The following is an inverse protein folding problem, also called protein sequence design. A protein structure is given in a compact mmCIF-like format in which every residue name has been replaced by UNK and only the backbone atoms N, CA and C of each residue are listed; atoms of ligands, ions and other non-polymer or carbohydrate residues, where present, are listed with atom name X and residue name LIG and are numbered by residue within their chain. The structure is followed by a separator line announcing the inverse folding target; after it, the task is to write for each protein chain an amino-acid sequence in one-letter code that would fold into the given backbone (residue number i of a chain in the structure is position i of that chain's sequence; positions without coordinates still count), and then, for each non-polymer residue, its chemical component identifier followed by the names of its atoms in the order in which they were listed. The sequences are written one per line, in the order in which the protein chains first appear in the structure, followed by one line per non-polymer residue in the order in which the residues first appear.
data_IF_360669378941
#
_entry.id   IF_360669378941
#
_cell.length_a   1.000
_cell.length_b   1.000
_cell.length_c   1.000
_cell.angle_alpha   90.00
_cell.angle_beta   90.00
_cell.angle_gamma   90.00
#
_symmetry.space_group_name_H-M   'P 1'
#
loop_
_entity.id
_entity.type
_entity.pdbx_description
1 polymer ?
#
# COMPACT_ATOMS: atom_id res chain seq x y z
N UNK A 1 -35.33 81.03 -80.52
CA UNK A 1 -34.12 79.85 -80.25
C UNK A 1 -35.02 78.67 -81.18
N UNK A 2 -34.13 78.10 -82.31
CA UNK A 2 -34.42 77.07 -82.97
C UNK A 2 -34.78 75.76 -82.16
N UNK A 3 -36.43 75.52 -82.13
CA UNK A 3 -36.77 74.64 -81.40
C UNK A 3 -36.43 73.09 -81.80
N UNK A 4 -35.70 72.79 -83.54
CA UNK A 4 -35.27 71.80 -83.48
C UNK A 4 -33.86 71.37 -82.55
N UNK A 5 -33.17 72.63 -82.53
CA UNK A 5 -31.87 72.20 -81.50
C UNK A 5 -31.92 71.59 -80.35
N UNK A 6 -33.07 72.16 -79.53
CA UNK A 6 -33.56 72.01 -78.10
C UNK A 6 -34.20 70.58 -78.57
N UNK A 7 -35.10 69.73 -79.64
CA UNK A 7 -35.30 68.14 -79.75
C UNK A 7 -34.11 67.40 -80.05
N UNK A 8 -33.01 67.78 -80.77
CA UNK A 8 -31.97 66.84 -80.69
C UNK A 8 -30.92 67.15 -79.91
N UNK A 9 -30.72 67.81 -78.57
CA UNK A 9 -30.13 68.05 -77.71
C UNK A 9 -31.03 67.18 -76.77
N UNK A 10 -32.23 67.03 -76.66
CA UNK A 10 -33.18 66.16 -75.94
C UNK A 10 -33.25 64.49 -76.18
N UNK A 11 -33.32 64.59 -77.53
CA UNK A 11 -33.23 62.78 -78.17
C UNK A 11 -31.65 62.48 -77.67
N UNK A 12 -30.56 63.00 -77.50
CA UNK A 12 -29.24 62.61 -77.25
C UNK A 12 -29.26 62.46 -76.10
N UNK A 13 -29.46 63.64 -74.66
CA UNK A 13 -29.52 63.14 -73.45
C UNK A 13 -30.92 62.14 -72.91
N UNK A 14 -31.61 61.71 -73.63
CA UNK A 14 -32.72 60.62 -73.75
C UNK A 14 -31.34 59.32 -74.28
N UNK A 15 -30.88 59.36 -74.80
CA UNK A 15 -30.18 58.26 -75.39
C UNK A 15 -28.91 57.87 -74.52
N UNK A 16 -28.57 58.85 -73.72
CA UNK A 16 -26.98 58.43 -73.12
C UNK A 16 -27.79 58.14 -72.10
N UNK A 17 -28.59 58.68 -71.48
CA UNK A 17 -29.58 58.22 -69.97
C UNK A 17 -29.91 56.84 -70.20
N UNK A 18 -30.46 56.46 -71.43
CA UNK A 18 -30.91 54.94 -71.83
C UNK A 18 -29.76 54.15 -72.09
N UNK A 19 -28.43 54.57 -72.52
CA UNK A 19 -27.26 54.04 -72.34
C UNK A 19 -26.66 53.69 -70.98
N UNK A 20 -26.66 54.72 -70.25
CA UNK A 20 -26.30 54.62 -69.02
C UNK A 20 -27.15 53.68 -68.12
N UNK A 21 -28.42 53.57 -68.37
CA UNK A 21 -29.30 52.85 -66.86
C UNK A 21 -29.21 51.17 -68.11
N UNK A 22 -29.26 51.43 -68.81
CA UNK A 22 -28.45 49.97 -69.59
C UNK A 22 -27.41 49.10 -69.05
N UNK A 23 -26.48 49.87 -68.96
CA UNK A 23 -25.11 49.82 -68.44
C UNK A 23 -25.20 49.61 -66.85
N UNK A 24 -25.43 50.01 -66.36
CA UNK A 24 -25.92 49.63 -64.88
C UNK A 24 -26.19 48.66 -64.56
N UNK A 25 -27.81 48.52 -65.58
CA UNK A 25 -28.67 47.30 -65.17
C UNK A 25 -27.67 45.40 -65.54
N UNK A 26 -26.81 46.03 -66.96
CA UNK A 26 -25.88 44.81 -67.13
C UNK A 26 -24.83 44.78 -66.13
N UNK A 27 -24.25 45.88 -65.51
CA UNK A 27 -23.15 45.27 -64.34
C UNK A 27 -24.00 44.66 -63.14
N UNK A 28 -25.13 45.15 -62.65
CA UNK A 28 -25.67 44.46 -62.26
C UNK A 28 -26.33 43.10 -62.31
N UNK A 29 -26.31 42.70 -63.67
CA UNK A 29 -26.74 41.33 -64.19
C UNK A 29 -25.37 40.72 -64.10
N UNK A 30 -24.23 40.69 -64.28
CA UNK A 30 -22.62 40.35 -64.61
C UNK A 30 -22.31 40.22 -63.27
N UNK A 31 -22.50 41.31 -62.16
CA UNK A 31 -21.98 40.85 -60.94
C UNK A 31 -22.95 39.53 -60.48
N UNK A 32 -24.60 39.73 -60.67
CA UNK A 32 -25.17 38.52 -59.81
C UNK A 32 -24.52 36.81 -60.67
N UNK A 33 -24.63 37.28 -61.73
CA UNK A 33 -23.91 36.09 -62.67
C UNK A 33 -22.97 35.27 -61.97
N UNK A 34 -22.01 36.15 -61.53
CA UNK A 34 -20.49 36.01 -60.84
C UNK A 34 -20.56 35.33 -59.63
N UNK A 35 -21.74 36.01 -59.35
CA UNK A 35 -22.00 35.56 -57.36
C UNK A 35 -22.78 34.04 -58.27
N UNK A 36 -24.03 33.89 -58.76
CA UNK A 36 -24.30 32.51 -58.88
C UNK A 36 -23.35 31.33 -59.31
N UNK A 37 -22.83 31.94 -60.27
CA UNK A 37 -21.82 31.06 -60.71
C UNK A 37 -20.60 30.63 -59.54
N UNK A 38 -20.21 30.90 -58.73
CA UNK A 38 -19.02 30.95 -57.75
C UNK A 38 -20.12 30.35 -56.68
N UNK A 39 -21.36 30.67 -56.07
CA UNK A 39 -22.58 29.71 -55.50
C UNK A 39 -22.45 28.56 -56.11
N UNK A 40 -22.40 27.97 -57.34
CA UNK A 40 -22.91 26.78 -58.19
C UNK A 40 -21.80 26.25 -58.01
N UNK A 41 -20.57 26.53 -57.93
CA UNK A 41 -19.10 26.03 -58.09
C UNK A 41 -18.78 25.39 -56.60
N UNK A 42 -19.39 26.33 -55.73
CA UNK A 42 -19.16 26.01 -54.36
C UNK A 42 -19.68 24.80 -53.93
N UNK A 43 -21.52 25.04 -54.71
CA UNK A 43 -22.43 23.77 -54.58
C UNK A 43 -21.64 21.95 -55.27
N UNK A 44 -21.17 22.23 -56.36
CA UNK A 44 -20.44 21.47 -57.16
C UNK A 44 -19.54 21.01 -56.66
N UNK A 45 -18.59 21.88 -55.95
CA UNK A 45 -17.20 20.97 -55.29
C UNK A 45 -17.37 20.54 -54.02
N UNK A 46 -18.88 20.68 -53.23
CA UNK A 46 -19.23 20.14 -51.67
C UNK A 46 -19.92 19.11 -52.04
N UNK A 47 -20.53 18.97 -53.30
CA UNK A 47 -21.59 17.35 -53.89
C UNK A 47 -20.48 16.61 -54.15
N UNK A 48 -18.98 17.21 -54.85
CA UNK A 48 -18.36 15.93 -55.28
C UNK A 48 -16.96 15.71 -54.27
N UNK A 49 -17.29 16.12 -53.20
CA UNK A 49 -16.43 15.90 -51.88
C UNK A 49 -16.44 14.71 -51.03
N UNK A 50 -15.57 13.72 -51.64
CA UNK A 50 -15.48 12.71 -50.75
C UNK A 50 -14.69 12.66 -49.56
N UNK A 51 -16.01 12.39 -48.81
CA UNK A 51 -15.81 12.89 -46.83
C UNK A 51 -14.73 12.17 -46.61
N UNK A 52 -14.81 10.60 -47.18
CA UNK A 52 -13.36 9.75 -46.36
C UNK A 52 -12.23 10.73 -46.05
N UNK A 53 -11.85 11.49 -47.23
CA UNK A 53 -10.62 12.21 -47.47
C UNK A 53 -10.14 13.26 -46.82
N UNK A 54 -11.54 13.84 -45.98
CA UNK A 54 -11.41 15.26 -45.36
C UNK A 54 -11.62 15.15 -44.05
N UNK A 55 -10.75 15.75 -43.69
CA UNK A 55 -10.64 16.23 -42.14
C UNK A 55 -12.03 16.71 -41.57
N UNK A 56 -12.12 16.62 -40.23
CA UNK A 56 -13.04 17.16 -39.33
C UNK A 56 -13.44 18.22 -39.73
N UNK A 57 -12.28 19.52 -39.42
CA UNK A 57 -12.32 20.90 -39.67
C UNK A 57 -12.44 21.13 -41.20
N UNK A 58 -12.06 20.59 -41.80
CA UNK A 58 -12.92 21.35 -43.30
C UNK A 58 -14.08 21.17 -43.65
N UNK A 59 -14.52 19.95 -43.30
CA UNK A 59 -15.99 19.67 -43.44
C UNK A 59 -17.08 20.45 -43.00
N UNK A 60 -16.23 20.31 -41.68
CA UNK A 60 -17.14 21.69 -40.73
C UNK A 60 -17.23 22.76 -41.17
N UNK A 61 -15.88 23.40 -41.76
CA UNK A 61 -15.88 24.78 -42.40
C UNK A 61 -16.97 25.14 -43.33
N UNK A 62 -16.85 24.23 -44.37
CA UNK A 62 -17.88 23.73 -45.96
C UNK A 62 -19.05 23.77 -45.49
N UNK A 63 -19.63 22.94 -44.23
CA UNK A 63 -21.05 23.11 -43.62
C UNK A 63 -21.42 24.60 -43.36
N UNK A 64 -20.27 24.99 -42.90
CA UNK A 64 -20.78 26.58 -42.04
C UNK A 64 -20.67 27.46 -43.32
N UNK A 65 -20.33 27.22 -44.26
CA UNK A 65 -19.87 27.86 -45.77
C UNK A 65 -21.53 28.28 -46.36
N UNK A 66 -21.65 26.77 -46.54
CA UNK A 66 -23.11 26.18 -47.40
C UNK A 66 -24.05 27.40 -46.15
N UNK A 67 -24.40 26.66 -45.16
CA UNK A 67 -25.25 27.76 -43.86
C UNK A 67 -25.15 28.89 -44.36
N UNK A 68 -23.69 29.56 -44.32
CA UNK A 68 -23.70 31.34 -44.05
C UNK A 68 -24.73 31.93 -45.55
N UNK A 69 -24.25 30.99 -46.87
CA UNK A 69 -24.93 31.66 -48.17
C UNK A 69 -26.30 30.89 -48.32
N UNK A 70 -26.92 30.56 -47.27
CA UNK A 70 -28.25 29.83 -47.26
C UNK A 70 -27.93 29.04 -48.44
N UNK A 71 -27.26 28.54 -49.00
CA UNK A 71 -27.56 27.82 -50.47
C UNK A 71 -28.66 26.37 -50.39
N UNK A 72 -28.87 26.28 -49.26
CA UNK A 72 -29.82 24.78 -49.03
C UNK A 72 -30.81 25.16 -49.46
N UNK A 73 -31.66 26.19 -49.67
CA UNK A 73 -33.06 26.60 -50.11
C UNK A 73 -33.19 26.83 -51.38
N UNK A 74 -31.79 27.39 -52.00
CA UNK A 74 -31.20 26.85 -53.76
C UNK A 74 -31.24 25.78 -54.31
N UNK A 75 -30.80 25.02 -53.58
CA UNK A 75 -29.79 23.66 -54.40
C UNK A 75 -30.17 22.21 -53.17
N UNK A 76 -31.76 21.90 -53.52
CA UNK A 76 -32.50 20.63 -52.46
C UNK A 76 -31.65 19.31 -52.63
N UNK A 77 -30.71 19.23 -53.46
CA UNK A 77 -29.82 18.17 -53.49
C UNK A 77 -28.40 18.40 -52.06
N UNK A 78 -28.18 19.51 -52.01
CA UNK A 78 -27.57 19.65 -50.85
C UNK A 78 -28.32 18.96 -49.38
N UNK A 79 -29.50 18.86 -49.57
CA UNK A 79 -29.83 18.02 -48.26
C UNK A 79 -29.49 16.95 -47.78
N UNK A 80 -28.94 16.18 -48.39
CA UNK A 80 -29.16 14.60 -48.67
C UNK A 80 -27.17 14.78 -48.37
N UNK A 81 -26.58 15.24 -48.91
CA UNK A 81 -24.99 15.60 -48.82
C UNK A 81 -24.59 16.34 -47.62
N UNK A 82 -25.54 16.93 -46.96
CA UNK A 82 -25.04 17.27 -45.41
C UNK A 82 -25.75 16.65 -44.50
N UNK A 83 -26.44 15.86 -45.08
CA UNK A 83 -27.31 14.90 -43.58
C UNK A 83 -25.71 13.92 -43.67
N UNK A 84 -25.65 13.43 -44.99
CA UNK A 84 -24.53 12.58 -45.18
C UNK A 84 -23.28 13.21 -44.03
N UNK A 85 -22.90 14.46 -44.62
CA UNK A 85 -21.56 14.82 -43.61
C UNK A 85 -21.49 15.29 -42.28
N UNK A 86 -22.93 15.49 -42.25
CA UNK A 86 -23.29 15.67 -40.19
C UNK A 86 -23.28 14.10 -40.10
N UNK A 87 -23.81 13.02 -39.94
CA UNK A 87 -23.28 11.63 -39.81
C UNK A 87 -21.82 10.95 -39.69
N UNK A 88 -21.41 11.31 -40.67
CA UNK A 88 -19.66 11.41 -40.44
C UNK A 88 -18.82 12.06 -39.52
N UNK A 89 -19.18 13.56 -39.48
CA UNK A 89 -18.77 14.08 -38.41
C UNK A 89 -18.81 13.64 -37.00
N UNK A 90 -20.20 12.86 -36.56
CA UNK A 90 -20.35 12.61 -35.53
C UNK A 90 -19.78 10.92 -35.42
N UNK A 91 -19.63 10.23 -36.61
CA UNK A 91 -18.40 9.09 -36.78
C UNK A 91 -16.95 8.90 -36.79
N UNK A 92 -16.37 10.49 -37.17
CA UNK A 92 -15.18 10.78 -36.85
C UNK A 92 -15.01 11.10 -35.46
N UNK A 93 -16.10 12.21 -34.77
CA UNK A 93 -15.63 12.53 -33.71
C UNK A 93 -15.61 10.81 -32.18
N UNK A 94 -16.44 10.23 -32.74
CA UNK A 94 -16.71 8.88 -31.52
C UNK A 94 -15.17 8.41 -32.10
N UNK A 95 -14.80 8.02 -33.17
CA UNK A 95 -13.19 7.48 -33.81
C UNK A 95 -12.29 8.28 -32.55
N UNK A 96 -12.38 9.23 -32.81
CA UNK A 96 -11.28 9.84 -31.88
C UNK A 96 -11.37 10.20 -30.37
N UNK A 97 -12.74 9.96 -29.49
CA UNK A 97 -12.77 9.50 -28.80
C UNK A 97 -12.56 8.37 -28.10
N UNK A 98 -12.28 7.29 -29.17
CA UNK A 98 -11.99 5.80 -29.06
C UNK A 98 -10.53 6.03 -28.82
N UNK A 99 -9.94 6.60 -29.90
CA UNK A 99 -8.69 6.75 -29.76
C UNK A 99 -7.92 7.44 -28.81
N UNK A 100 -8.35 8.28 -27.96
CA UNK A 100 -8.58 9.09 -26.76
C UNK A 100 -8.46 8.14 -25.66
N UNK A 101 -9.59 7.44 -25.55
CA UNK A 101 -9.84 6.23 -24.70
C UNK A 101 -8.88 5.30 -24.56
N UNK A 102 -8.52 5.05 -25.86
CA UNK A 102 -7.55 3.74 -25.94
C UNK A 102 -6.27 3.89 -25.40
N UNK A 103 -5.46 5.15 -25.56
CA UNK A 103 -4.56 5.89 -25.36
C UNK A 103 -4.40 5.83 -24.03
N UNK A 104 -5.66 6.48 -23.23
CA UNK A 104 -5.61 6.05 -21.78
C UNK A 104 -5.74 5.48 -21.06
N UNK A 105 -6.09 4.43 -21.94
CA UNK A 105 -6.37 2.80 -21.20
C UNK A 105 -4.96 2.67 -21.00
N UNK A 106 -3.96 2.16 -21.98
CA UNK A 106 -2.76 1.98 -22.31
C UNK A 106 -1.61 2.98 -21.25
N UNK A 107 -1.98 4.28 -20.91
CA UNK A 107 -1.35 5.11 -19.93
C UNK A 107 -1.89 4.34 -18.55
N UNK A 108 -2.84 3.88 -18.29
CA UNK A 108 -3.54 3.33 -16.84
C UNK A 108 -2.55 2.09 -16.64
N UNK A 109 -3.04 1.27 -17.50
CA UNK A 109 -2.12 0.17 -17.51
C UNK A 109 -0.53 0.21 -17.27
N UNK A 110 -0.13 1.13 -18.00
CA UNK A 110 1.34 1.43 -17.68
C UNK A 110 2.01 1.71 -15.85
N UNK A 111 0.90 2.54 -15.55
CA UNK A 111 0.81 2.87 -13.90
C UNK A 111 0.52 2.18 -13.37
N UNK A 112 -0.43 1.28 -13.48
CA UNK A 112 -0.83 0.12 -12.47
C UNK A 112 0.84 -0.95 -12.86
N UNK A 113 1.09 -1.11 -13.72
CA UNK A 113 2.41 -2.34 -14.05
C UNK A 113 3.56 -1.49 -13.05
N UNK A 114 3.80 -0.01 -13.27
CA UNK A 114 4.87 0.02 -12.60
C UNK A 114 4.59 0.21 -10.88
N UNK A 115 3.38 0.44 -10.54
CA UNK A 115 2.83 0.35 -8.63
C UNK A 115 3.06 -1.25 -8.53
N UNK A 116 3.09 -2.22 -9.35
CA UNK A 116 2.73 -3.47 -9.06
C UNK A 116 4.56 -3.95 -8.83
N UNK A 117 5.18 -3.53 -9.79
CA UNK A 117 6.80 -3.66 -8.86
C UNK A 117 7.36 -3.04 -8.51
N UNK A 118 7.12 -1.59 -8.09
CA UNK A 118 7.08 -0.63 -7.06
C UNK A 118 6.39 -1.53 -5.20
N UNK A 119 5.35 -2.58 -5.42
CA UNK A 119 4.85 -3.03 -4.18
C UNK A 119 5.48 -4.48 -4.28
N UNK A 120 6.18 -4.70 -5.34
CA UNK A 120 6.95 -5.86 -4.92
C UNK A 120 7.77 -6.02 -4.21
N UNK A 121 9.19 -4.98 -4.86
CA UNK A 121 10.23 -4.49 -4.37
C UNK A 121 10.00 -4.48 -2.61
N UNK A 122 9.23 -3.62 -2.33
CA UNK A 122 8.90 -2.95 -1.02
C UNK A 122 8.61 -3.99 -0.52
N UNK A 123 7.85 -5.23 -0.63
CA UNK A 123 7.43 -6.26 -0.08
C UNK A 123 8.58 -6.88 0.22
N UNK A 124 9.87 -7.35 -0.93
CA UNK A 124 11.19 -7.83 -0.80
C UNK A 124 11.95 -7.53 -0.21
N UNK A 125 12.36 -6.34 0.16
CA UNK A 125 12.86 -5.55 0.95
C UNK A 125 12.55 -5.70 2.74
N UNK A 126 10.92 -5.27 3.10
CA UNK A 126 10.67 -5.83 4.09
C UNK A 126 10.73 -7.14 4.94
N UNK A 127 10.73 -8.56 3.73
CA UNK A 127 10.72 -9.80 4.04
C UNK A 127 12.12 -9.80 4.86
N UNK A 128 13.00 -8.72 3.93
CA UNK A 128 14.56 -9.20 4.07
C UNK A 128 15.27 -8.81 5.54
N UNK A 129 14.09 -7.75 5.39
CA UNK A 129 14.47 -7.06 6.71
C UNK A 129 13.54 -8.01 8.04
N UNK A 130 12.51 -7.89 7.64
CA UNK A 130 12.20 -9.32 9.04
C UNK A 130 12.90 -10.76 9.36
N UNK A 131 13.51 -10.94 8.13
CA UNK A 131 14.54 -12.10 8.19
C UNK A 131 15.66 -11.91 8.90
N UNK A 132 16.17 -10.46 8.74
CA UNK A 132 17.35 -10.53 9.37
C UNK A 132 17.19 -9.62 10.90
N UNK A 133 16.10 -9.46 11.52
CA UNK A 133 15.94 -9.28 12.84
C UNK A 133 15.06 -10.47 13.44
N UNK A 134 14.36 -11.35 12.37
CA UNK A 134 14.50 -13.15 13.19
C UNK A 134 15.57 -13.33 13.52
N UNK A 135 16.83 -13.59 12.87
CA UNK A 135 18.02 -13.79 13.20
C UNK A 135 18.63 -13.05 14.32
N UNK A 136 18.50 -12.27 14.38
CA UNK A 136 19.09 -11.03 15.60
C UNK A 136 18.41 -11.55 16.62
N UNK A 137 17.12 -12.05 16.76
CA UNK A 137 16.56 -11.94 17.86
C UNK A 137 16.65 -13.46 18.71
N UNK A 138 17.29 -13.85 17.80
CA UNK A 138 17.84 -15.45 18.45
C UNK A 138 16.62 -16.78 18.85
N UNK A 139 15.48 -16.62 17.93
CA UNK A 139 14.11 -16.84 18.53
C UNK A 139 14.28 -18.55 18.86
N UNK A 140 15.65 -19.24 18.38
CA UNK A 140 15.68 -20.33 19.45
C UNK A 140 15.91 -20.87 20.56
N UNK A 141 17.25 -19.98 20.95
CA UNK A 141 17.66 -20.32 21.71
C UNK A 141 16.76 -18.82 22.99
N UNK A 142 16.49 -17.82 22.73
CA UNK A 142 15.82 -16.63 23.34
C UNK A 142 14.46 -16.98 23.61
N UNK A 143 13.97 -17.85 24.67
CA UNK A 143 12.23 -17.99 25.11
C UNK A 143 11.65 -17.02 25.83
N UNK A 144 12.39 -15.63 26.43
CA UNK A 144 11.42 -14.56 26.78
C UNK A 144 12.49 -13.34 26.43
N UNK A 145 11.44 -12.26 26.15
CA UNK A 145 11.86 -11.01 25.82
C UNK A 145 11.53 -9.63 26.90
N UNK A 146 12.37 -9.21 27.34
CA UNK A 146 11.33 -7.98 27.84
C UNK A 146 11.24 -7.15 27.14
N UNK A 147 9.95 -6.57 27.04
CA UNK A 147 9.02 -5.54 25.73
C UNK A 147 9.55 -4.49 26.12
N UNK A 148 10.18 -3.11 27.36
CA UNK A 148 11.34 -2.22 26.74
C UNK A 148 11.91 -2.41 26.12
N UNK A 149 12.27 -3.60 26.25
CA UNK A 149 13.87 -3.36 25.40
C UNK A 149 13.61 -3.47 23.76
N UNK A 150 12.73 -3.83 23.16
CA UNK A 150 12.52 -4.17 22.08
C UNK A 150 11.27 -3.55 21.23
N UNK A 151 12.16 -3.09 19.66
CA UNK A 151 11.07 -2.51 19.08
C UNK A 151 9.68 -2.94 18.21
N UNK A 152 9.18 -1.71 18.29
CA UNK A 152 7.40 -2.45 17.96
C UNK A 152 7.62 -3.57 16.76
N UNK A 153 8.57 -3.07 15.86
CA UNK A 153 8.52 -3.98 14.56
C UNK A 153 8.55 -5.36 15.19
N UNK A 154 9.89 -5.20 16.30
CA UNK A 154 10.52 -7.20 16.90
C UNK A 154 9.44 -7.29 18.00
N UNK A 155 8.97 -6.70 18.48
CA UNK A 155 7.12 -7.21 19.35
C UNK A 155 5.89 -8.06 18.30
N UNK A 156 5.94 -7.06 16.50
CA UNK A 156 4.81 -7.96 15.85
C UNK A 156 5.16 -9.36 15.61
N UNK A 157 6.93 -9.11 15.02
CA UNK A 157 7.80 -10.54 14.52
C UNK A 157 7.86 -11.63 15.96
N UNK A 158 7.81 -11.23 17.01
CA UNK A 158 7.61 -12.50 18.50
C UNK A 158 6.32 -12.62 18.34
N UNK A 159 5.26 -11.64 17.97
CA UNK A 159 3.62 -12.28 17.93
C UNK A 159 3.43 -13.31 17.28
N UNK A 160 3.95 -12.86 16.14
CA UNK A 160 3.93 -13.54 14.64
C UNK A 160 4.36 -15.06 15.26
N UNK A 161 5.10 -15.33 15.73
CA UNK A 161 6.07 -16.18 16.18
C UNK A 161 5.27 -16.52 17.09
N UNK A 162 4.54 -17.18 17.63
CA UNK A 162 3.84 -17.69 18.71
C UNK A 162 3.82 -16.89 20.11
N UNK A 163 4.80 -15.93 20.70
CA UNK A 163 5.47 -15.36 21.63
C UNK A 163 3.95 -15.09 22.49
N UNK A 164 3.97 -15.02 23.80
CA UNK A 164 2.99 -14.30 24.48
C UNK A 164 3.09 -13.79 25.26
N UNK A 165 2.52 -12.08 25.40
CA UNK A 165 2.68 -11.37 25.92
C UNK A 165 2.14 -11.43 27.75
N UNK A 166 3.11 -11.42 28.37
CA UNK A 166 1.87 -11.27 29.83
C UNK A 166 2.97 -10.75 30.69
N UNK A 167 2.36 -9.87 32.00
CA UNK A 167 3.38 -9.40 32.80
C UNK A 167 3.37 -10.28 33.85
N UNK A 168 4.28 -9.97 34.38
CA UNK A 168 5.34 -11.05 35.69
C UNK A 168 6.09 -10.03 36.63
N UNK A 169 6.18 -11.01 37.83
CA UNK A 169 6.89 -9.89 39.12
C UNK A 169 8.60 -10.58 38.61
N UNK A 170 9.22 -9.58 38.11
CA UNK A 170 10.69 -9.77 37.91
C UNK A 170 11.62 -9.71 38.74
N UNK A 171 12.42 -11.07 39.48
CA UNK A 171 13.24 -11.39 40.87
C UNK A 171 14.15 -10.00 40.33
N UNK A 172 14.99 -10.43 39.33
CA UNK A 172 16.21 -9.15 39.13
C UNK A 172 15.82 -7.41 39.16
N UNK A 173 14.47 -6.99 38.64
CA UNK A 173 13.66 -5.90 38.76
C UNK A 173 13.53 -5.67 40.08
N UNK A 174 12.69 -6.22 40.56
CA UNK A 174 11.83 -6.41 41.61
C UNK A 174 10.66 -5.52 41.99
N UNK A 175 10.16 -5.91 39.84
CA UNK A 175 8.93 -5.11 40.05
C UNK A 175 8.13 -6.15 38.77
N UNK A 176 6.74 -5.75 38.84
CA UNK A 176 6.28 -6.51 37.37
C UNK A 176 6.19 -5.49 35.86
N UNK A 177 6.96 -6.66 35.30
CA UNK A 177 7.25 -6.35 34.05
C UNK A 177 6.34 -7.36 32.96
N UNK A 178 6.37 -6.25 31.44
CA UNK A 178 5.97 -6.62 29.99
C UNK A 178 6.96 -7.69 29.76
N UNK A 179 6.92 -9.08 29.55
CA UNK A 179 7.79 -10.01 28.74
C UNK A 179 6.79 -10.82 27.11
N UNK A 180 7.52 -10.93 26.17
CA UNK A 180 7.00 -11.87 26.03
C UNK A 180 7.79 -13.19 25.73
N UNK A 181 6.77 -14.41 26.04
CA UNK A 181 7.42 -15.53 26.06
C UNK A 181 6.91 -16.46 25.30
N UNK A 182 8.00 -17.17 24.65
CA UNK A 182 7.33 -19.07 23.68
C UNK A 182 6.87 -19.81 24.90
N UNK A 183 5.66 -20.25 24.17
CA UNK A 183 5.23 -21.38 25.54
C UNK A 183 5.98 -22.54 25.52
N UNK A 184 6.61 -23.43 25.87
CA UNK A 184 7.46 -24.62 25.37
C UNK A 184 5.88 -25.52 26.03
N UNK A 185 6.26 -26.55 25.63
CA UNK A 185 5.61 -27.85 25.56
C UNK A 185 5.50 -28.61 27.10
N UNK A 186 6.66 -28.50 27.63
CA UNK A 186 7.11 -29.18 29.24
C UNK A 186 6.82 -28.01 30.36
N UNK A 187 6.54 -26.70 30.00
CA UNK A 187 6.84 -25.66 30.93
C UNK A 187 5.54 -24.53 31.19
N UNK A 188 5.17 -24.32 32.16
CA UNK A 188 4.23 -23.43 32.29
C UNK A 188 5.10 -21.69 31.95
N UNK A 189 4.33 -20.56 31.31
CA UNK A 189 4.81 -19.36 31.26
C UNK A 189 5.56 -19.00 32.41
N UNK A 190 4.64 -19.03 33.68
CA UNK A 190 5.09 -18.37 34.56
C UNK A 190 6.66 -18.94 35.19
N UNK A 191 6.93 -20.25 34.86
CA UNK A 191 8.09 -21.04 35.60
C UNK A 191 9.06 -20.99 34.30
N UNK A 192 9.00 -20.68 32.95
CA UNK A 192 10.01 -20.47 31.93
C UNK A 192 10.18 -18.40 32.58
N UNK A 193 9.60 -17.99 32.91
CA UNK A 193 9.77 -16.63 33.67
C UNK A 193 10.17 -16.45 34.56
N UNK A 194 9.83 -17.51 35.27
CA UNK A 194 10.92 -17.41 36.92
C UNK A 194 12.17 -17.82 36.67
N UNK A 195 12.64 -19.18 35.73
CA UNK A 195 14.00 -18.94 35.31
C UNK A 195 14.41 -18.34 34.98
N UNK A 196 14.40 -17.98 33.83
CA UNK A 196 14.79 -16.48 33.12
C UNK A 196 14.75 -15.09 33.96
N UNK A 197 14.12 -15.16 35.11
CA UNK A 197 14.29 -13.87 35.79
C UNK A 197 15.44 -14.02 37.02
N UNK A 198 15.12 -15.71 37.56
CA UNK A 198 16.19 -16.01 38.36
C UNK A 198 17.53 -15.98 37.69
N UNK A 199 17.42 -16.28 36.40
CA UNK A 199 18.98 -16.05 35.87
C UNK A 199 19.63 -14.61 35.43
N UNK A 200 18.75 -14.13 35.34
CA UNK A 200 19.03 -12.10 35.01
C UNK A 200 19.64 -11.85 36.28
N UNK A 201 18.96 -12.06 37.50
CA UNK A 201 19.08 -11.63 38.82
C UNK A 201 20.67 -12.37 39.11
N UNK A 202 21.48 -14.04 38.58
CA UNK A 202 22.37 -14.24 39.43
C UNK A 202 23.60 -13.45 38.27
N UNK A 203 23.37 -13.46 37.44
CA UNK A 203 24.55 -12.19 36.24
C UNK A 203 24.60 -10.99 36.89
N UNK A 204 23.68 -10.64 37.61
CA UNK A 204 24.28 -9.29 38.76
C UNK A 204 25.33 -9.59 39.22
N UNK A 205 25.67 -10.58 39.67
CA UNK A 205 26.72 -11.24 40.92
C UNK A 205 28.36 -11.26 40.37
N UNK A 206 28.90 -10.81 40.43
CA UNK A 206 30.27 -10.96 39.47
C UNK A 206 30.80 -12.18 39.95
N UNK A 207 30.33 -12.75 41.13
CA UNK A 207 31.39 -13.89 41.84
C UNK A 207 30.71 -15.36 40.82
N UNK A 208 29.05 -14.89 40.56
CA UNK A 208 28.55 -16.36 39.64
C UNK A 208 29.51 -16.49 38.36
N UNK A 209 29.71 -18.13 38.33
CA UNK A 209 30.29 -17.75 37.09
C UNK A 209 29.07 -19.41 36.54
N UNK A 210 29.29 -19.78 34.94
CA UNK A 210 28.65 -20.97 34.38
C UNK A 210 27.55 -20.91 34.67
N UNK A 211 26.68 -20.22 34.59
CA UNK A 211 25.35 -20.14 34.42
C UNK A 211 24.27 -21.20 33.75
N UNK A 212 24.23 -22.39 34.06
CA UNK A 212 23.44 -23.23 32.87
C UNK A 212 22.09 -23.65 33.31
N UNK A 213 21.01 -23.53 32.26
CA UNK A 213 19.85 -23.84 32.36
C UNK A 213 19.78 -25.51 31.74
N UNK A 214 18.81 -26.20 32.64
CA UNK A 214 18.74 -27.49 32.50
C UNK A 214 16.81 -27.70 32.16
N UNK A 215 16.83 -28.38 30.91
CA UNK A 215 15.25 -29.11 31.05
C UNK A 215 14.62 -30.11 31.19
N UNK A 216 15.88 -30.94 32.06
CA UNK A 216 16.18 -32.43 32.46
C UNK A 216 15.88 -32.72 34.03
N UNK A 217 16.62 -34.04 34.12
CA UNK A 217 16.63 -34.03 35.57
C UNK A 217 17.64 -33.47 36.99
N UNK A 218 18.64 -32.57 35.79
CA UNK A 218 19.21 -31.90 37.19
C UNK A 218 18.36 -30.58 37.35
N UNK A 219 18.95 -29.64 38.04
CA UNK A 219 17.89 -28.33 38.98
C UNK A 219 17.95 -27.79 37.24
N UNK A 220 17.00 -26.45 37.53
CA UNK A 220 16.42 -25.40 36.79
C UNK A 220 18.03 -24.55 36.28
N UNK A 221 18.09 -24.18 37.51
CA UNK A 221 20.01 -23.51 36.96
C UNK A 221 20.93 -24.06 37.78
N UNK A 222 21.94 -24.31 37.00
CA UNK A 222 23.13 -24.77 38.06
C UNK A 222 24.14 -23.39 37.53
N UNK A 223 24.98 -23.21 38.52
CA UNK A 223 26.31 -22.50 38.51
C UNK A 223 27.61 -22.45 39.14
N UNK A 224 28.36 -21.68 39.16
CA UNK A 224 30.03 -21.82 40.07
C UNK A 224 29.76 -20.62 41.16
N UNK A 225 30.28 -20.97 42.10
CA UNK A 225 30.44 -20.07 42.84
C UNK A 225 32.20 -20.02 44.05
N UNK A 226 33.29 -19.50 43.47
CA UNK A 226 34.61 -19.92 44.05
C UNK A 226 34.57 -21.26 43.68
N UNK A 227 35.11 -22.02 42.55
CA UNK A 227 35.16 -23.59 41.91
C UNK A 227 34.04 -24.18 42.50
N UNK A 228 33.36 -24.38 43.33
CA UNK A 228 32.08 -25.15 43.68
C UNK A 228 30.76 -24.68 42.63
N UNK A 229 30.20 -25.76 42.58
CA UNK A 229 28.77 -25.88 42.17
C UNK A 229 27.53 -25.87 43.10
N UNK A 230 26.81 -24.78 42.56
CA UNK A 230 24.99 -25.05 43.38
C UNK A 230 24.20 -24.86 42.04
N UNK A 231 23.36 -24.83 42.40
CA UNK A 231 22.02 -25.26 41.76
C UNK A 231 20.79 -24.56 42.54
N UNK A 232 19.69 -24.14 41.61
CA UNK A 232 18.75 -23.90 42.14
C UNK A 232 17.39 -24.71 41.51
N UNK A 233 16.26 -25.29 42.27
CA UNK A 233 15.41 -25.68 41.68
C UNK A 233 13.63 -24.67 41.56
N UNK A 234 13.44 -24.38 40.39
CA UNK A 234 11.83 -23.71 40.31
C UNK A 234 11.00 -24.18 40.82
N UNK A 235 9.97 -23.77 41.24
CA UNK A 235 8.51 -24.34 41.25
C UNK A 235 7.88 -23.97 41.40
N UNK A 236 6.56 -24.30 40.55
CA UNK A 236 4.88 -23.38 40.61
C UNK A 236 4.18 -24.87 40.90
N UNK A 237 4.89 -25.63 41.79
CA UNK A 237 3.66 -26.15 42.43
C UNK A 237 3.13 -27.56 41.61
N UNK A 238 3.14 -27.90 40.70
CA UNK A 238 2.93 -28.99 39.75
C UNK A 238 3.86 -30.50 39.81
N UNK A 239 5.02 -30.41 40.53
CA UNK A 239 5.70 -31.51 40.98
C UNK A 239 4.96 -32.35 42.13
N UNK A 240 4.76 -31.69 43.15
CA UNK A 240 4.27 -31.44 44.58
C UNK A 240 3.08 -32.57 44.14
N UNK A 241 2.65 -33.07 43.22
CA UNK A 241 1.64 -34.25 43.25
C UNK A 241 1.87 -35.06 42.43
N UNK A 242 3.31 -35.10 42.39
CA UNK A 242 3.75 -36.36 41.58
C UNK A 242 4.92 -36.72 42.37
N UNK A 243 4.76 -36.84 43.47
CA UNK A 243 5.56 -37.51 44.90
C UNK A 243 6.91 -38.09 44.78
N UNK A 244 6.50 -39.29 43.76
CA UNK A 244 7.37 -40.31 43.55
C UNK A 244 8.54 -39.54 42.36
N UNK A 245 8.53 -38.61 41.76
CA UNK A 245 9.33 -37.86 40.87
C UNK A 245 10.08 -36.87 41.89
N UNK A 246 9.37 -36.31 42.23
CA UNK A 246 9.81 -35.20 43.69
C UNK A 246 10.63 -35.83 44.57
N UNK A 247 10.63 -37.30 45.20
CA UNK A 247 11.59 -37.89 46.09
C UNK A 247 13.03 -38.16 44.85
N UNK A 248 12.69 -38.72 43.83
CA UNK A 248 14.20 -39.01 43.11
C UNK A 248 14.88 -37.67 42.23
N UNK A 249 14.24 -36.26 42.13
CA UNK A 249 14.44 -35.58 42.19
C UNK A 249 15.76 -34.65 43.53
N UNK A 250 14.79 -34.70 44.39
CA UNK A 250 15.68 -34.31 45.17
C UNK A 250 16.62 -35.03 46.10
N UNK A 251 16.38 -36.80 45.57
CA UNK A 251 17.23 -37.34 46.29
C UNK A 251 18.38 -37.19 45.22
N UNK A 252 18.49 -36.87 43.95
CA UNK A 252 19.66 -36.77 42.59
C UNK A 252 20.09 -35.20 43.33
N UNK A 253 19.31 -33.85 43.91
CA UNK A 253 19.95 -32.73 44.41
C UNK A 253 20.41 -32.93 45.28
N UNK A 254 20.80 -33.90 46.37
CA UNK A 254 20.92 -34.18 47.77
C UNK A 254 22.49 -34.78 47.24
N UNK A 255 22.48 -35.45 46.13
CA UNK A 255 23.42 -36.22 46.28
C UNK A 255 24.84 -35.66 45.25
N UNK A 256 24.30 -34.90 44.26
CA UNK A 256 24.92 -33.87 43.63
C UNK A 256 25.59 -32.54 43.97
N UNK A 257 24.61 -31.91 44.83
CA UNK A 257 24.54 -30.70 45.48
C UNK A 257 25.27 -30.53 46.84
N UNK A 258 24.56 -31.22 47.14
CA UNK A 258 24.53 -31.53 48.72
C UNK A 258 23.70 -30.69 49.44
N UNK A 259 23.93 -29.53 50.18
CA UNK A 259 23.85 -27.94 50.56
C UNK A 259 23.55 -26.91 49.84
N UNK A 260 24.38 -27.15 48.93
CA UNK A 260 24.22 -26.04 47.63
C UNK A 260 23.58 -26.17 47.21
N UNK A 261 22.28 -26.19 47.45
CA UNK A 261 21.30 -26.17 46.43
C UNK A 261 19.82 -25.15 47.12
N UNK A 262 19.18 -24.50 46.40
CA UNK A 262 17.72 -24.06 46.96
C UNK A 262 16.79 -24.58 45.77
N UNK A 263 15.06 -24.47 46.75
CA UNK A 263 14.01 -24.33 45.88
C UNK A 263 13.78 -22.95 45.71
N UNK A 264 13.22 -22.42 44.75
CA UNK A 264 12.50 -21.12 44.32
C UNK A 264 10.95 -21.20 44.08
N UNK A 265 10.52 -20.81 45.33
CA UNK A 265 8.52 -21.11 44.61
C UNK A 265 8.24 -20.16 43.66
N UNK A 266 6.79 -20.36 43.12
CA UNK A 266 6.38 -19.04 42.35
C UNK A 266 5.58 -18.80 43.44
N UNK A 267 4.64 -19.44 44.46
CA UNK A 267 3.93 -18.67 45.84
C UNK A 267 3.99 -19.48 47.07
N UNK A 268 4.07 -18.32 48.12
CA UNK A 268 4.15 -18.00 49.60
C UNK A 268 3.50 -20.03 50.23
N UNK A 269 2.36 -20.16 49.74
CA UNK A 269 1.97 -21.22 50.50
C UNK A 269 2.71 -22.76 50.00
N UNK A 270 3.38 -22.41 48.96
CA UNK A 270 4.55 -23.71 48.63
C UNK A 270 5.56 -23.21 49.36
N UNK A 271 6.45 -22.61 49.68
CA UNK A 271 7.78 -22.36 50.82
C UNK A 271 7.09 -23.47 51.75
N UNK A 272 5.97 -23.93 52.53
CA UNK A 272 5.81 -24.42 53.73
C UNK A 272 6.13 -26.16 53.22
N UNK A 273 5.86 -26.23 52.10
CA UNK A 273 5.80 -27.66 51.61
C UNK A 273 7.04 -28.05 50.97
N UNK A 274 7.95 -27.48 50.49
CA UNK A 274 9.19 -27.45 50.34
C UNK A 274 10.22 -27.44 51.04
N UNK A 275 10.03 -26.99 52.39
CA UNK A 275 11.26 -26.33 52.99
C UNK A 275 11.67 -27.87 54.33
N UNK A 276 11.12 -28.53 54.20
CA UNK A 276 10.79 -30.18 54.74
C UNK A 276 12.14 -30.83 53.77
N UNK A 277 12.82 -30.14 52.40
CA UNK A 277 13.27 -31.22 51.74
C UNK A 277 14.56 -30.26 51.30
N UNK A 278 15.14 -28.96 51.71
CA UNK A 278 16.22 -28.59 51.82
C UNK A 278 15.38 -26.72 51.69
N UNK A 279 16.99 -25.99 52.06
CA UNK A 279 16.83 -24.19 51.56
C UNK A 279 15.58 -23.86 50.85
N UNK A 280 14.49 -23.13 50.92
CA UNK A 280 13.22 -23.02 50.58
C UNK A 280 12.86 -21.36 50.41
N UNK A 281 12.84 -20.29 49.04
CA UNK A 281 12.38 -19.16 49.60
C UNK A 281 11.50 -18.87 48.28
N UNK A 282 10.41 -17.91 48.51
CA UNK A 282 9.82 -17.48 47.48
C UNK A 282 10.40 -16.11 46.68
N UNK A 283 9.55 -16.52 45.40
CA UNK A 283 10.17 -15.30 44.13
C UNK A 283 10.11 -14.28 44.59
N UNK A 284 9.93 -13.77 45.44
CA UNK A 284 9.88 -12.18 45.86
C UNK A 284 11.06 -11.70 46.78
N UNK A 285 11.28 -12.96 47.58
CA UNK A 285 12.60 -12.96 48.47
C UNK A 285 13.96 -13.58 47.96
N UNK A 286 14.10 -14.07 46.98
CA UNK A 286 15.30 -14.79 46.16
C UNK A 286 16.23 -13.91 46.82
N UNK A 287 16.10 -12.72 46.29
CA UNK A 287 17.81 -11.28 46.33
C UNK A 287 18.43 -11.30 47.50
N UNK A 288 17.31 -11.90 48.84
CA UNK A 288 17.85 -11.78 50.08
C UNK A 288 18.82 -12.83 50.68
N UNK A 289 17.93 -13.95 49.36
CA UNK A 289 18.45 -15.51 50.17
C UNK A 289 19.43 -16.07 49.42
N UNK A 290 19.55 -15.60 48.16
CA UNK A 290 21.08 -15.55 47.21
C UNK A 290 22.09 -14.71 47.60
#
# INVERSE_FOLDING_TARGET
INNYLVHIALIFLLGTFGSYTFYRVYLKLRKKRKELMEERECVDNFLRLELSEVDYTAIKSKLSEIRNKNLIKKYPELDYKIKEAKNYLVELRHKNELINLTDKRRSIEYEINELRLEREKMRRTDNQQRAYLKDRLDLEENKVFDKSELSEEKIKILLEEDYKQVNEYCVAKKEIITVLIRPTLNHSIAHTFLVWSVRRLLEEYTMIEDILEHETRDADLTFEVNGKDFAIEIETGTLLRKKKQLEEKIKFLNERYKDRWMVVVSKRDLVKKYNKFGLCTQRKWVCKNL
#
